data_IF_033930359546
#
_entry.id   IF_033930359546
#
_cell.length_a   1.000
_cell.length_b   1.000
_cell.length_c   1.000
_cell.angle_alpha   90.00
_cell.angle_beta   90.00
_cell.angle_gamma   90.00
#
_symmetry.space_group_name_H-M   'P 1'
#
loop_
_entity.id
_entity.type
_entity.pdbx_description
1 polymer ?
#
# COMPACT_ATOMS: atom_id res chain seq x y z
N UNK A 1 -94.23 -44.33 -12.96
CA UNK A 1 -93.21 -44.90 -13.73
C UNK A 1 -92.66 -43.57 -13.50
N UNK A 2 -91.10 -43.23 -12.73
CA UNK A 2 -89.99 -44.42 -12.16
C UNK A 2 -88.68 -43.57 -11.64
N UNK A 3 -88.85 -43.98 -10.57
CA UNK A 3 -87.69 -44.38 -10.33
C UNK A 3 -86.18 -43.43 -9.74
N UNK A 4 -86.08 -43.18 -8.53
CA UNK A 4 -84.54 -42.53 -8.01
C UNK A 4 -83.06 -43.24 -8.36
N UNK A 5 -82.42 -42.39 -8.17
CA UNK A 5 -81.05 -42.57 -7.30
C UNK A 5 -79.96 -41.21 -7.67
N UNK A 6 -79.78 -40.64 -6.79
CA UNK A 6 -78.52 -40.78 -5.72
C UNK A 6 -77.04 -40.80 -5.69
N UNK A 7 -76.17 -40.71 -4.93
CA UNK A 7 -74.83 -40.07 -4.54
C UNK A 7 -73.70 -40.70 -5.42
N UNK A 8 -72.64 -39.51 -5.09
CA UNK A 8 -71.77 -39.78 -4.57
C UNK A 8 -70.61 -38.89 -4.93
N UNK A 9 -69.59 -38.28 -3.90
CA UNK A 9 -68.63 -37.29 -3.62
C UNK A 9 -68.16 -36.14 -4.45
N UNK A 10 -66.65 -35.22 -3.96
CA UNK A 10 -66.27 -35.47 -2.41
C UNK A 10 -66.04 -34.51 -2.28
N UNK A 11 -65.92 -34.33 -0.84
CA UNK A 11 -65.19 -32.71 -0.10
C UNK A 11 -63.53 -33.38 -0.02
N UNK A 12 -63.57 -31.79 0.61
CA UNK A 12 -62.20 -31.84 1.48
C UNK A 12 -60.64 -31.39 1.37
N UNK A 13 -60.19 -30.14 2.15
CA UNK A 13 -59.07 -29.84 2.44
C UNK A 13 -58.16 -29.28 1.06
N UNK A 14 -57.55 -28.18 1.62
CA UNK A 14 -56.87 -27.33 2.43
C UNK A 14 -55.98 -28.32 3.51
N UNK A 15 -55.24 -29.08 3.29
CA UNK A 15 -53.92 -30.03 4.21
C UNK A 15 -52.58 -29.76 3.38
N UNK A 16 -52.12 -28.63 4.01
CA UNK A 16 -50.11 -29.53 3.98
C UNK A 16 -49.50 -29.69 3.32
N UNK A 17 -49.37 -29.48 2.27
CA UNK A 17 -47.86 -29.36 1.68
C UNK A 17 -46.97 -29.22 2.60
N UNK A 18 -46.81 -29.79 3.96
CA UNK A 18 -45.57 -30.03 4.55
C UNK A 18 -44.69 -30.68 3.53
N UNK A 19 -43.52 -30.20 3.12
CA UNK A 19 -42.33 -30.91 2.11
C UNK A 19 -41.59 -30.99 3.62
N UNK A 20 -41.22 -32.72 3.45
CA UNK A 20 -40.19 -32.68 4.57
C UNK A 20 -39.30 -32.50 4.20
N UNK A 21 -38.89 -31.66 5.69
CA UNK A 21 -37.39 -30.89 5.32
C UNK A 21 -36.59 -31.74 5.63
N UNK A 22 -35.83 -32.32 4.34
CA UNK A 22 -34.53 -33.21 4.84
C UNK A 22 -34.00 -33.18 5.65
N UNK A 23 -33.97 -33.62 7.27
CA UNK A 23 -32.94 -33.30 7.77
C UNK A 23 -31.63 -33.58 7.33
N UNK A 24 -30.90 -32.75 6.92
CA UNK A 24 -29.40 -33.31 6.64
C UNK A 24 -28.85 -33.94 7.85
N UNK A 25 -28.83 -34.90 7.55
CA UNK A 25 -27.38 -35.41 8.66
C UNK A 25 -26.04 -34.76 8.06
N UNK A 26 -25.73 -33.59 8.74
CA UNK A 26 -24.29 -33.92 8.92
C UNK A 26 -23.53 -34.90 9.59
N UNK A 27 -22.41 -35.31 8.21
CA UNK A 27 -21.74 -36.70 9.01
C UNK A 27 -20.31 -36.03 10.00
N UNK A 28 -20.88 -36.07 11.71
CA UNK A 28 -19.75 -35.65 12.25
C UNK A 28 -18.74 -36.61 12.77
N UNK A 29 -17.45 -35.97 12.38
CA UNK A 29 -16.54 -36.69 12.95
C UNK A 29 -15.95 -35.88 13.89
N UNK A 30 -15.30 -37.39 14.80
CA UNK A 30 -14.02 -36.73 16.09
C UNK A 30 -12.70 -36.12 15.37
N UNK A 31 -12.19 -34.81 15.53
CA UNK A 31 -10.62 -34.81 15.20
C UNK A 31 -10.07 -34.36 16.28
N UNK A 32 -9.22 -35.75 16.35
CA UNK A 32 -7.85 -36.23 17.50
C UNK A 32 -6.60 -36.69 16.80
N UNK A 33 -5.64 -35.77 17.05
CA UNK A 33 -4.09 -35.71 16.23
C UNK A 33 -3.22 -35.55 17.57
N UNK A 34 -2.19 -36.48 17.42
CA UNK A 34 -1.24 -36.45 18.72
C UNK A 34 0.15 -36.42 17.73
N UNK A 35 1.10 -34.99 18.01
CA UNK A 35 2.09 -35.32 17.26
C UNK A 35 1.91 -35.85 15.64
N UNK A 36 1.02 -35.75 15.07
CA UNK A 36 0.67 -36.27 13.66
C UNK A 36 1.40 -34.90 12.44
N UNK A 37 1.93 -35.66 11.14
CA UNK A 37 2.78 -35.17 10.70
C UNK A 37 1.40 -34.08 9.67
N UNK A 38 1.31 -32.80 9.09
CA UNK A 38 0.51 -31.96 8.61
C UNK A 38 0.10 -32.75 7.37
N UNK A 39 1.07 -33.33 6.59
CA UNK A 39 0.15 -34.16 5.43
C UNK A 39 -0.60 -35.27 5.53
N UNK A 40 -0.68 -36.45 6.63
CA UNK A 40 -1.97 -36.84 7.44
C UNK A 40 -3.20 -36.35 7.12
N UNK A 41 -3.21 -34.95 8.20
CA UNK A 41 -4.42 -34.02 8.40
C UNK A 41 -4.94 -33.76 7.15
N UNK A 42 -3.45 -33.04 6.62
CA UNK A 42 -4.72 -32.36 5.10
C UNK A 42 -5.02 -33.25 4.20
N UNK A 43 -4.55 -34.58 4.18
CA UNK A 43 -5.21 -35.88 3.69
C UNK A 43 -6.41 -35.87 4.18
N UNK A 44 -6.55 -36.13 5.32
CA UNK A 44 -8.14 -36.31 6.09
C UNK A 44 -9.20 -35.20 5.66
N UNK A 45 -8.76 -33.85 5.44
CA UNK A 45 -9.34 -32.87 5.33
C UNK A 45 -9.94 -33.11 3.86
N UNK A 46 -8.61 -33.32 2.97
CA UNK A 46 -9.25 -33.76 1.55
C UNK A 46 -10.16 -34.75 1.45
N UNK A 47 -9.95 -35.83 1.79
CA UNK A 47 -11.11 -36.56 1.84
C UNK A 47 -12.07 -36.27 3.16
N UNK A 48 -12.49 -35.95 3.55
CA UNK A 48 -13.56 -35.52 4.19
C UNK A 48 -14.63 -33.98 3.46
N UNK A 49 -13.83 -33.37 2.74
CA UNK A 49 -14.20 -32.36 2.27
C UNK A 49 -14.31 -31.88 0.78
N UNK A 50 -13.87 -33.75 0.32
CA UNK A 50 -13.46 -33.62 -1.26
C UNK A 50 -12.57 -32.53 -1.44
N UNK A 51 -11.62 -31.71 -0.93
CA UNK A 51 -11.37 -30.60 -2.03
C UNK A 51 -9.36 -30.97 -2.21
N UNK A 52 -9.30 -30.93 -3.35
CA UNK A 52 -7.54 -31.22 -3.79
C UNK A 52 -6.75 -30.06 -3.00
N UNK A 53 -5.66 -30.38 -2.48
CA UNK A 53 -4.73 -29.57 -2.00
C UNK A 53 -3.32 -30.18 -2.38
N UNK A 54 -2.73 -28.45 -2.82
CA UNK A 54 -0.76 -28.95 -3.42
C UNK A 54 -0.76 -28.38 -1.64
N UNK A 55 0.82 -28.98 -1.25
CA UNK A 55 1.23 -28.29 -0.52
C UNK A 55 2.71 -28.03 -0.87
N UNK A 56 3.38 -26.47 -0.34
CA UNK A 56 4.30 -26.46 -0.47
C UNK A 56 5.48 -26.50 0.06
N UNK A 57 6.84 -27.19 -0.55
CA UNK A 57 8.28 -27.72 0.07
C UNK A 57 8.34 -27.15 1.98
N UNK A 58 8.09 -26.06 1.93
CA UNK A 58 8.29 -24.96 3.14
C UNK A 58 7.04 -25.54 4.24
N UNK A 59 5.93 -26.46 3.99
CA UNK A 59 5.22 -26.82 5.00
C UNK A 59 5.22 -28.67 4.99
N UNK A 60 6.03 -29.09 4.55
CA UNK A 60 6.20 -30.39 4.53
C UNK A 60 6.96 -30.04 5.90
N UNK A 61 6.86 -31.92 6.57
CA UNK A 61 7.35 -31.95 8.14
C UNK A 61 7.04 -31.04 9.17
N UNK A 62 6.04 -30.17 9.46
CA UNK A 62 5.44 -29.70 10.12
C UNK A 62 4.20 -30.68 10.75
N UNK A 63 4.71 -30.85 12.38
CA UNK A 63 3.64 -31.52 13.33
C UNK A 63 3.28 -30.83 14.02
N UNK A 64 1.27 -31.20 14.20
CA UNK A 64 0.36 -30.64 14.58
C UNK A 64 0.02 -31.59 15.71
N UNK A 65 -0.77 -31.12 17.05
CA UNK A 65 -1.55 -31.74 18.12
C UNK A 65 -2.91 -30.99 17.83
N UNK A 66 -4.03 -31.90 17.90
CA UNK A 66 -5.84 -31.70 18.15
C UNK A 66 -6.36 -32.08 18.93
N UNK A 67 -6.94 -31.72 20.21
CA UNK A 67 -7.38 -32.72 20.82
C UNK A 67 -9.27 -32.10 20.47
N UNK A 68 -9.92 -32.51 19.58
CA UNK A 68 -11.40 -32.13 20.05
C UNK A 68 -11.87 -33.19 20.66
N UNK A 69 -12.76 -33.06 21.86
CA UNK A 69 -13.65 -33.57 22.81
C UNK A 69 -15.22 -33.28 22.10
N UNK A 70 -15.16 -33.35 20.92
CA UNK A 70 -16.78 -32.96 20.28
C UNK A 70 -16.38 -33.66 19.06
N UNK A 71 -17.83 -33.91 18.65
CA UNK A 71 -17.58 -34.60 16.81
C UNK A 71 -17.70 -32.84 15.94
N UNK A 72 -17.50 -32.62 14.93
CA UNK A 72 -17.57 -31.54 14.31
C UNK A 72 -17.87 -32.03 13.04
N UNK A 73 -18.86 -31.07 12.08
CA UNK A 73 -19.08 -31.67 10.39
C UNK A 73 -18.22 -31.06 9.82
N UNK A 74 -18.66 -31.59 8.77
CA UNK A 74 -17.15 -31.43 7.28
C UNK A 74 -16.88 -29.77 7.36
N UNK A 75 -17.94 -28.65 7.80
CA UNK A 75 -17.58 -27.16 7.76
C UNK A 75 -16.68 -27.24 8.73
N UNK A 76 -17.54 -27.21 10.18
CA UNK A 76 -16.74 -26.78 11.37
C UNK A 76 -15.28 -27.34 11.17
N UNK A 77 -14.74 -28.97 10.73
CA UNK A 77 -13.77 -29.68 10.68
C UNK A 77 -12.46 -28.48 9.98
N UNK A 78 -13.25 -27.86 8.63
CA UNK A 78 -12.17 -27.01 7.85
C UNK A 78 -11.85 -26.04 8.04
N UNK A 79 -12.76 -25.19 9.35
CA UNK A 79 -12.69 -24.49 9.86
C UNK A 79 -11.66 -24.11 11.52
N UNK A 80 -11.52 -25.36 12.05
CA UNK A 80 -10.94 -25.86 12.65
C UNK A 80 -9.47 -26.05 11.84
N UNK A 81 -9.14 -26.78 10.70
CA UNK A 81 -8.11 -26.83 9.90
C UNK A 81 -7.49 -25.74 9.41
N UNK A 82 -8.49 -24.72 9.40
CA UNK A 82 -7.60 -23.22 8.74
C UNK A 82 -6.73 -22.87 10.45
N UNK A 83 -7.32 -22.87 11.36
CA UNK A 83 -7.18 -22.39 12.20
C UNK A 83 -5.44 -22.98 13.11
N UNK A 84 -5.45 -24.25 12.90
CA UNK A 84 -4.57 -25.61 13.09
C UNK A 84 -3.10 -24.66 11.89
N UNK A 85 -3.82 -24.79 10.46
CA UNK A 85 -2.92 -23.86 9.69
C UNK A 85 -2.16 -22.48 10.53
N UNK A 86 -3.01 -21.66 11.05
CA UNK A 86 -2.78 -20.41 11.54
C UNK A 86 -2.02 -20.54 12.28
N UNK A 87 -1.98 -21.21 13.57
CA UNK A 87 -0.96 -21.80 14.03
C UNK A 87 0.43 -21.93 13.98
N UNK A 88 1.03 -22.19 12.77
CA UNK A 88 1.74 -23.20 12.19
C UNK A 88 2.30 -21.62 11.46
N UNK A 89 1.91 -20.61 11.00
CA UNK A 89 2.22 -19.58 9.89
C UNK A 89 1.87 -20.32 9.10
N UNK A 90 0.88 -20.55 8.48
CA UNK A 90 0.61 -21.66 7.14
C UNK A 90 -0.94 -21.03 6.99
N UNK A 91 -1.07 -20.82 5.81
CA UNK A 91 -2.23 -20.09 5.40
C UNK A 91 -2.61 -21.27 3.71
N UNK A 92 -4.53 -21.00 3.59
CA UNK A 92 -4.49 -21.79 2.23
C UNK A 92 -5.08 -20.49 1.22
N UNK A 93 -4.04 -20.80 -0.05
CA UNK A 93 -4.29 -19.49 -0.90
C UNK A 93 -5.31 -20.41 -2.62
N UNK A 94 -6.43 -20.36 -2.74
CA UNK A 94 -7.19 -21.03 -3.79
C UNK A 94 -6.51 -20.59 -5.16
N UNK A 95 -6.07 -21.50 -6.36
CA UNK A 95 -5.37 -21.73 -7.61
C UNK A 95 -5.98 -22.48 -8.18
N UNK A 96 -7.20 -21.64 -8.82
CA UNK A 96 -7.89 -22.45 -9.67
C UNK A 96 -9.04 -23.75 -8.74
N UNK A 97 -8.72 -24.99 -9.33
CA UNK A 97 -9.49 -26.06 -8.46
C UNK A 97 -8.57 -27.06 -7.92
N UNK A 98 -7.68 -26.27 -7.13
CA UNK A 98 -6.97 -26.65 -6.06
C UNK A 98 -6.25 -25.53 -4.98
N UNK A 99 -6.32 -26.19 -3.96
CA UNK A 99 -6.50 -25.23 -3.13
C UNK A 99 -4.63 -25.22 -2.22
N UNK A 100 -3.82 -24.65 -2.72
CA UNK A 100 -2.35 -24.67 -1.94
C UNK A 100 -2.40 -23.87 -0.78
N UNK A 101 -1.41 -24.77 0.17
CA UNK A 101 -0.71 -24.92 1.48
C UNK A 101 0.22 -24.22 1.50
N UNK A 102 0.49 -22.69 1.72
CA UNK A 102 1.62 -22.03 1.69
C UNK A 102 2.07 -21.70 3.09
N UNK A 103 2.83 -20.95 3.58
CA UNK A 103 3.87 -19.91 4.58
C UNK A 103 2.49 -18.51 4.37
N UNK A 104 2.24 -17.93 5.71
CA UNK A 104 1.85 -17.19 5.48
C UNK A 104 1.98 -15.94 4.90
N UNK A 105 3.38 -15.45 4.94
CA UNK A 105 4.69 -14.66 4.26
C UNK A 105 4.46 -14.75 2.36
N UNK A 106 4.78 -16.09 2.21
CA UNK A 106 4.78 -16.51 0.68
C UNK A 106 3.08 -15.86 0.37
N UNK A 107 1.83 -16.24 0.82
CA UNK A 107 0.62 -16.22 0.93
C UNK A 107 0.41 -14.64 0.37
N UNK A 108 1.11 -13.65 1.54
CA UNK A 108 0.73 -12.11 1.32
C UNK A 108 1.64 -11.48 0.22
N UNK A 109 2.73 -12.28 -0.64
CA UNK A 109 3.02 -11.96 -1.95
C UNK A 109 2.11 -12.45 -2.97
N UNK A 110 1.59 -13.67 -2.75
CA UNK A 110 0.79 -14.26 -4.33
C UNK A 110 -0.64 -13.71 -4.17
N UNK A 111 -1.31 -13.51 -3.02
CA UNK A 111 -2.53 -12.79 -2.95
C UNK A 111 -2.84 -11.10 -3.09
N UNK A 112 -1.35 -10.55 -4.01
CA UNK A 112 -1.95 -9.56 -4.73
C UNK A 112 -2.53 -9.35 -5.97
N UNK A 113 -2.39 -10.56 -6.99
CA UNK A 113 -2.50 -11.11 -8.15
C UNK A 113 -4.09 -11.43 -8.63
N UNK A 114 -4.79 -11.44 -6.81
CA UNK A 114 -6.04 -12.33 -7.87
C UNK A 114 -7.24 -10.96 -6.85
N UNK A 115 -8.01 -10.31 -6.74
CA UNK A 115 -9.22 -9.86 -6.36
C UNK A 115 -10.35 -9.45 -7.49
N UNK A 116 -10.89 -9.96 -8.33
CA UNK A 116 -11.81 -9.44 -9.14
C UNK A 116 -13.61 -9.00 -8.64
N UNK A 117 -13.66 -7.87 -8.92
CA UNK A 117 -14.91 -7.00 -8.32
C UNK A 117 -15.87 -7.03 -7.40
N UNK A 118 -16.28 -5.83 -6.88
CA UNK A 118 -17.18 -5.54 -5.72
C UNK A 118 -16.11 -4.66 -4.42
N UNK A 119 -16.27 -3.94 -3.83
CA UNK A 119 -15.52 -3.00 -2.98
C UNK A 119 -16.59 -1.76 -2.30
N UNK A 120 -15.91 -0.99 -1.51
CA UNK A 120 -15.04 -0.62 -0.33
C UNK A 120 -15.19 -1.10 1.42
N UNK A 121 -14.43 -1.02 2.06
CA UNK A 121 -12.99 0.02 2.39
C UNK A 121 -12.12 -0.35 3.24
N UNK A 122 -11.04 -0.92 3.00
CA UNK A 122 -9.97 -1.75 3.73
C UNK A 122 -8.72 -1.52 2.99
N UNK A 123 -8.03 -0.38 3.04
CA UNK A 123 -6.78 -0.70 2.84
C UNK A 123 -5.68 -1.12 2.04
N UNK A 124 -6.02 -1.84 0.99
CA UNK A 124 -5.69 -2.55 -0.07
C UNK A 124 -4.30 -2.39 -0.65
N UNK A 125 -3.34 -3.30 -0.34
CA UNK A 125 -1.77 -3.04 -1.15
C UNK A 125 -1.73 -3.39 -2.45
N UNK A 126 -1.35 -2.53 -3.06
CA UNK A 126 -1.34 -1.99 -4.48
C UNK A 126 0.00 -1.88 -4.78
N UNK A 127 0.47 -2.00 -6.04
CA UNK A 127 1.85 -1.15 -6.52
C UNK A 127 1.48 -0.11 -7.43
N UNK A 128 2.09 0.79 -7.32
CA UNK A 128 2.04 2.22 -7.92
C UNK A 128 3.80 2.23 -8.73
N UNK A 129 3.77 2.86 -9.75
CA UNK A 129 5.06 3.36 -10.51
C UNK A 129 4.73 4.76 -10.66
N UNK A 130 5.68 5.19 -10.12
CA UNK A 130 6.07 6.49 -10.56
C UNK A 130 7.36 7.26 -10.42
N UNK A 131 7.42 8.43 -11.86
CA UNK A 131 8.44 8.74 -12.16
C UNK A 131 8.50 10.30 -11.53
N UNK A 132 9.53 10.71 -10.86
CA UNK A 132 9.58 11.96 -10.34
C UNK A 132 10.03 12.81 -11.71
N UNK A 133 10.07 13.94 -11.59
CA UNK A 133 10.73 14.92 -12.43
C UNK A 133 11.99 15.90 -12.21
N UNK A 134 12.02 16.36 -11.03
CA UNK A 134 13.39 16.70 -10.53
C UNK A 134 13.99 16.08 -9.49
N UNK A 135 13.56 15.44 -8.65
CA UNK A 135 14.33 14.79 -8.02
C UNK A 135 14.88 13.22 -8.45
N UNK A 136 15.77 12.54 -7.76
CA UNK A 136 16.66 11.36 -7.95
C UNK A 136 15.76 10.47 -7.25
N UNK A 137 15.01 9.09 -8.41
CA UNK A 137 14.10 8.60 -7.07
C UNK A 137 14.82 8.08 -6.27
N UNK A 138 16.17 7.76 -5.94
CA UNK A 138 16.85 7.30 -5.09
C UNK A 138 16.77 7.99 -3.73
N UNK A 139 16.92 9.43 -4.32
CA UNK A 139 16.93 10.38 -2.53
C UNK A 139 15.52 10.23 -2.66
N UNK A 140 14.46 10.72 -3.06
CA UNK A 140 13.20 10.43 -2.43
C UNK A 140 12.76 9.17 -2.22
N UNK A 141 13.29 8.02 -2.47
CA UNK A 141 13.24 6.70 -1.79
C UNK A 141 13.69 6.44 -0.33
N UNK A 142 14.98 7.21 0.03
CA UNK A 142 15.15 7.27 1.36
C UNK A 142 14.42 8.31 2.44
N UNK A 143 13.77 8.97 1.70
CA UNK A 143 12.76 10.39 2.61
C UNK A 143 11.28 8.98 2.84
N UNK A 144 10.97 8.25 1.52
CA UNK A 144 9.59 8.14 1.89
C UNK A 144 10.07 6.47 2.71
N UNK A 145 10.91 5.90 2.71
CA UNK A 145 11.10 4.19 3.14
C UNK A 145 10.89 4.84 4.82
N UNK A 146 11.13 5.71 5.48
CA UNK A 146 10.95 5.99 6.92
C UNK A 146 9.39 6.36 6.62
N UNK A 147 7.77 6.60 6.08
CA UNK A 147 7.01 6.80 6.34
C UNK A 147 5.85 5.84 5.72
N UNK A 148 6.71 4.05 5.16
CA UNK A 148 6.07 2.87 5.28
C UNK A 148 5.73 2.61 6.11
N UNK A 149 4.56 1.60 5.64
CA UNK A 149 3.69 0.64 6.64
C UNK A 149 4.53 -0.39 6.97
N UNK A 150 4.78 -1.39 8.18
CA UNK A 150 6.00 -1.95 8.10
C UNK A 150 5.88 -3.49 7.03
N UNK A 151 5.00 -3.43 6.43
CA UNK A 151 4.62 -4.62 5.78
C UNK A 151 4.68 -3.70 4.19
N UNK A 152 5.01 -2.52 3.78
CA UNK A 152 5.42 -2.45 2.52
C UNK A 152 6.75 -2.39 1.70
N UNK A 153 7.12 -2.15 0.46
CA UNK A 153 8.09 -2.17 -0.13
C UNK A 153 8.00 -0.83 -1.42
N UNK A 154 9.23 0.02 -1.35
CA UNK A 154 9.83 0.78 -2.07
C UNK A 154 11.03 0.45 -2.81
N UNK A 155 11.27 0.19 -4.47
CA UNK A 155 11.79 0.11 -4.90
C UNK A 155 12.45 0.98 -5.88
N UNK A 156 13.38 1.15 -6.27
CA UNK A 156 13.50 2.49 -7.39
C UNK A 156 14.55 1.53 -8.65
N UNK A 157 14.32 2.18 -10.05
CA UNK A 157 14.65 1.71 -10.88
C UNK A 157 15.40 2.69 -11.61
N UNK A 158 16.67 2.68 -11.75
CA UNK A 158 17.65 3.98 -11.97
C UNK A 158 17.28 4.46 -13.11
N UNK A 159 16.91 3.48 -14.46
CA UNK A 159 17.45 3.59 -15.80
C UNK A 159 16.67 4.57 -16.58
N UNK A 160 15.66 4.78 -15.53
CA UNK A 160 14.42 5.63 -15.64
C UNK A 160 13.69 6.74 -15.02
N UNK A 161 14.63 6.57 -13.65
CA UNK A 161 14.12 7.60 -12.47
C UNK A 161 12.76 7.14 -11.98
N UNK A 162 12.77 5.94 -11.82
CA UNK A 162 11.29 5.57 -11.91
C UNK A 162 11.75 4.01 -9.90
N UNK A 163 9.96 5.54 -9.07
CA UNK A 163 9.88 4.50 -8.36
C UNK A 163 8.92 3.46 -8.28
N UNK A 164 8.69 2.36 -7.80
CA UNK A 164 7.93 1.36 -7.52
C UNK A 164 7.45 1.17 -5.72
N UNK A 165 6.25 1.21 -5.85
CA UNK A 165 5.84 1.75 -4.48
C UNK A 165 4.87 0.37 -4.61
N UNK A 166 4.58 -0.65 -3.22
CA UNK A 166 3.63 -1.27 -3.21
C UNK A 166 3.52 -1.09 -1.76
N UNK A 167 2.28 -0.57 -1.37
CA UNK A 167 1.65 0.00 0.34
C UNK A 167 -0.11 -0.28 -0.15
N UNK A 168 -0.10 -0.27 1.21
CA UNK A 168 -1.95 -0.01 1.22
C UNK A 168 -2.08 1.35 0.59
N UNK A 169 -3.22 1.48 -0.18
CA UNK A 169 -4.05 2.54 -1.24
C UNK A 169 -3.83 3.97 -0.65
N UNK A 170 -4.53 3.83 1.28
CA UNK A 170 -4.33 5.21 1.80
C UNK A 170 -3.50 5.78 2.14
N UNK A 171 -2.20 5.04 2.06
CA UNK A 171 -0.81 5.86 2.35
C UNK A 171 -0.45 5.57 0.91
N UNK A 172 -0.80 5.07 0.04
CA UNK A 172 0.14 5.39 -1.27
C UNK A 172 -0.06 7.01 -1.79
N UNK A 173 -1.25 7.85 -1.92
CA UNK A 173 -2.03 8.70 -1.79
C UNK A 173 -0.93 9.73 -1.14
N UNK A 174 -1.13 9.46 0.53
CA UNK A 174 -0.15 10.21 1.04
C UNK A 174 0.95 10.80 0.85
N UNK A 175 1.91 8.75 0.28
CA UNK A 175 3.30 9.23 -0.09
C UNK A 175 3.69 9.83 -1.54
N UNK A 176 2.46 9.92 -2.14
CA UNK A 176 2.60 10.94 -3.18
C UNK A 176 1.95 12.35 -3.61
N UNK A 177 1.43 13.23 -2.35
CA UNK A 177 1.79 13.88 -2.30
C UNK A 177 2.95 14.67 -1.24
N UNK A 178 3.23 13.90 -0.47
CA UNK A 178 4.29 13.96 0.00
C UNK A 178 5.76 14.04 -1.20
N UNK A 179 5.72 13.07 -2.01
CA UNK A 179 6.49 13.25 -3.18
C UNK A 179 6.27 14.52 -3.84
N UNK A 180 5.18 15.02 -4.60
CA UNK A 180 4.82 16.33 -5.12
C UNK A 180 5.40 17.33 -4.20
N UNK A 181 5.46 17.74 -3.14
CA UNK A 181 5.93 18.37 -2.34
C UNK A 181 7.68 18.36 -1.82
N UNK A 182 8.12 17.59 -2.32
CA UNK A 182 9.27 17.55 -2.39
C UNK A 182 10.13 17.45 -4.13
N UNK A 183 9.36 16.83 -4.67
CA UNK A 183 9.69 17.22 -6.52
C UNK A 183 9.50 18.40 -6.90
N UNK A 184 10.50 19.72 -6.64
CA UNK A 184 10.43 21.18 -7.18
C UNK A 184 11.17 21.05 -7.80
N UNK A 185 10.89 21.89 -8.70
CA UNK A 185 11.95 22.72 -9.72
C UNK A 185 13.10 23.10 -8.89
N UNK A 186 14.70 22.05 -8.75
CA UNK A 186 15.81 23.15 -8.12
C UNK A 186 16.07 24.11 -8.79
N UNK A 187 16.30 25.23 -8.55
CA UNK A 187 16.69 26.49 -8.52
C UNK A 187 17.62 25.75 -9.95
N UNK A 188 18.24 26.20 -10.89
CA UNK A 188 19.68 25.98 -11.74
C UNK A 188 20.12 27.25 -10.80
N UNK A 189 21.55 26.39 -10.48
CA UNK A 189 22.16 27.31 -10.34
C UNK A 189 23.31 28.20 -11.66
N UNK A 190 22.83 28.88 -12.08
CA UNK A 190 23.37 29.33 -13.36
C UNK A 190 24.98 29.73 -13.17
N UNK A 191 25.60 29.15 -14.00
CA UNK A 191 27.12 29.07 -13.92
C UNK A 191 27.83 30.15 -15.04
N UNK A 192 27.75 31.66 -14.34
CA UNK A 192 28.45 32.48 -15.50
C UNK A 192 29.66 31.91 -14.99
N UNK A 193 30.37 32.06 -15.93
CA UNK A 193 32.51 32.35 -16.32
C UNK A 193 32.48 33.44 -16.37
N UNK A 194 33.51 34.78 -15.77
CA UNK A 194 33.77 35.92 -15.71
C UNK A 194 35.13 36.04 -16.21
N UNK A 195 35.72 36.07 -17.12
CA UNK A 195 37.21 35.90 -17.71
C UNK A 195 37.51 37.38 -17.24
N UNK A 196 39.09 37.53 -16.15
CA UNK A 196 39.64 38.81 -15.90
C UNK A 196 40.75 39.15 -16.60
N UNK A 197 40.55 40.56 -16.81
CA UNK A 197 41.70 40.83 -18.05
C UNK A 197 42.84 41.19 -17.18
N UNK A 198 43.20 41.85 -15.79
CA UNK A 198 43.64 43.02 -15.22
C UNK A 198 44.01 42.33 -13.52
N UNK A 199 43.20 41.57 -12.92
CA UNK A 199 43.02 41.63 -11.62
C UNK A 199 43.32 39.56 -11.59
N UNK A 200 44.22 39.39 -10.41
CA UNK A 200 43.98 37.65 -10.40
C UNK A 200 42.47 36.55 -9.47
N UNK A 201 42.08 36.05 -10.11
CA UNK A 201 40.81 35.33 -9.57
C UNK A 201 40.47 35.15 -8.03
N UNK A 202 41.43 34.56 -7.57
CA UNK A 202 42.14 34.69 -5.84
C UNK A 202 41.49 35.93 -5.29
N UNK A 203 41.89 37.35 -5.70
CA UNK A 203 42.01 38.51 -5.08
C UNK A 203 40.65 39.00 -5.32
N UNK A 204 40.32 38.52 -6.26
CA UNK A 204 38.52 39.14 -6.76
C UNK A 204 37.81 38.36 -5.85
N UNK A 205 37.96 37.09 -6.32
CA UNK A 205 36.78 36.07 -5.53
C UNK A 205 36.99 36.49 -4.04
N UNK A 206 37.98 36.13 -3.55
CA UNK A 206 37.80 36.63 -1.74
C UNK A 206 37.27 38.43 -1.74
N UNK A 207 37.33 39.21 -2.18
CA UNK A 207 36.36 40.28 -2.28
C UNK A 207 34.92 40.13 -2.34
N UNK A 208 34.72 39.46 -3.33
CA UNK A 208 33.36 39.38 -3.70
C UNK A 208 32.53 38.35 -2.43
N UNK A 209 33.51 37.56 -2.03
CA UNK A 209 33.03 36.44 -1.19
C UNK A 209 32.78 37.56 0.55
N UNK A 210 33.65 38.08 0.60
CA UNK A 210 33.82 38.97 2.07
C UNK A 210 32.73 39.99 1.71
N UNK A 211 32.16 40.73 0.82
CA UNK A 211 31.06 41.51 -0.04
C UNK A 211 29.69 40.54 0.67
N UNK A 212 29.24 39.27 0.17
CA UNK A 212 28.38 38.35 0.59
C UNK A 212 28.36 38.40 1.71
N UNK A 213 28.87 37.79 2.42
CA UNK A 213 29.36 37.64 3.46
C UNK A 213 28.89 38.96 4.43
N UNK A 214 29.36 40.53 4.09
CA UNK A 214 28.61 41.25 4.81
C UNK A 214 27.25 41.74 4.46
N UNK A 215 26.69 41.81 3.67
CA UNK A 215 25.55 41.52 2.94
C UNK A 215 24.47 40.80 3.64
N UNK A 216 25.05 39.64 3.71
CA UNK A 216 24.12 38.54 5.04
C UNK A 216 23.32 39.18 6.01
N UNK A 217 25.03 40.06 6.37
CA UNK A 217 24.47 39.95 8.04
C UNK A 217 23.49 41.29 8.58
N UNK A 218 23.27 42.00 7.52
CA UNK A 218 22.20 43.03 7.93
C UNK A 218 20.69 42.10 8.09
N UNK A 219 20.32 42.22 8.97
CA UNK A 219 18.85 42.00 9.55
C UNK A 219 17.78 42.46 8.55
N UNK A 220 17.08 41.62 7.42
CA UNK A 220 15.58 42.01 6.71
C UNK A 220 15.07 42.43 7.79
N UNK A 221 14.92 43.58 8.40
CA UNK A 221 13.75 43.83 8.97
C UNK A 221 12.52 43.46 8.44
N UNK A 222 11.85 42.46 9.53
CA UNK A 222 10.21 42.55 9.11
C UNK A 222 9.11 43.37 9.13
N UNK A 223 9.07 44.17 7.57
CA UNK A 223 8.30 44.98 7.32
C UNK A 223 6.98 44.33 8.05
N UNK A 224 6.28 44.23 9.43
CA UNK A 224 5.25 44.09 10.10
C UNK A 224 4.54 45.39 9.41
N UNK A 225 3.63 45.02 8.27
CA UNK A 225 2.66 46.45 7.65
C UNK A 225 1.90 46.45 8.88
N UNK A 226 1.55 47.72 9.17
CA UNK A 226 0.97 48.30 10.02
C UNK A 226 -0.50 48.16 9.41
N UNK A 227 -1.55 47.53 10.50
CA UNK A 227 -3.00 47.71 9.38
C UNK A 227 -3.81 49.27 9.66
N UNK A 228 -3.71 49.58 8.35
CA UNK A 228 -3.81 50.95 8.08
C UNK A 228 -4.87 51.16 7.76
N UNK A 229 -5.91 51.68 9.08
CA UNK A 229 -7.22 51.76 8.41
C UNK A 229 -7.15 53.26 8.60
N UNK A 230 -8.34 53.46 7.50
CA UNK A 230 -8.65 54.91 7.01
C UNK A 230 -7.83 56.19 6.60
N UNK A 231 -7.99 56.71 5.66
CA UNK A 231 -8.09 58.32 4.53
C UNK A 231 -6.49 58.74 4.76
N UNK A 232 -6.29 59.21 3.29
CA UNK A 232 -6.38 60.49 2.78
C UNK A 232 -4.56 60.97 2.65
N UNK A 233 -5.24 61.14 0.87
CA UNK A 233 -4.93 62.10 0.18
C UNK A 233 -3.16 61.63 -0.41
N UNK A 234 -2.98 62.15 -1.44
CA UNK A 234 -2.47 62.00 -2.45
C UNK A 234 -0.98 62.50 -2.84
N UNK A 235 0.35 61.70 -3.32
CA UNK A 235 1.80 62.17 -3.50
C UNK A 235 1.87 60.98 -4.86
N UNK A 236 2.72 61.40 -5.92
CA UNK A 236 3.27 61.28 -6.95
C UNK A 236 4.55 60.02 -6.50
N UNK A 237 4.23 58.72 -7.27
CA UNK A 237 5.14 57.65 -7.10
C UNK A 237 5.32 57.83 -9.34
N UNK A 238 7.04 58.11 -8.93
CA UNK A 238 7.98 57.26 -10.42
C UNK A 238 7.86 55.95 -10.01
N UNK A 239 8.25 55.12 -11.27
CA UNK A 239 8.63 54.18 -11.42
C UNK A 239 9.70 54.01 -10.82
N UNK A 240 10.39 53.17 -9.81
CA UNK A 240 11.58 52.62 -9.67
C UNK A 240 12.04 51.49 -10.25
N UNK A 241 12.80 51.26 -11.24
CA UNK A 241 12.55 49.85 -11.94
C UNK A 241 13.43 49.11 -10.94
N UNK A 242 12.40 48.23 -10.46
CA UNK A 242 13.04 46.90 -9.69
C UNK A 242 13.87 46.37 -10.67
N UNK A 243 15.22 46.59 -10.39
CA UNK A 243 16.51 45.54 -10.55
C UNK A 243 16.87 43.92 -9.78
N UNK A 244 16.11 43.00 -10.39
CA UNK A 244 16.31 41.85 -9.95
C UNK A 244 17.88 41.75 -9.24
N UNK A 245 18.22 41.47 -8.41
CA UNK A 245 19.65 41.01 -7.59
C UNK A 245 19.45 39.44 -7.72
N UNK A 246 20.44 38.91 -8.71
CA UNK A 246 20.82 37.35 -8.75
C UNK A 246 21.57 37.14 -7.07
N UNK A 247 20.91 36.56 -6.78
CA UNK A 247 21.63 35.83 -5.46
C UNK A 247 22.44 35.25 -5.38
N UNK A 248 23.91 35.49 -5.96
CA UNK A 248 25.32 35.01 -6.27
C UNK A 248 25.57 34.00 -4.73
N UNK A 249 25.46 32.85 -4.66
CA UNK A 249 25.26 31.89 -3.65
C UNK A 249 26.94 31.21 -3.84
N UNK A 250 28.02 30.85 -4.52
CA UNK A 250 29.07 30.23 -4.76
C UNK A 250 29.98 31.00 -5.34
N UNK A 251 31.57 31.18 -5.39
CA UNK A 251 32.40 31.52 -6.33
C UNK A 251 33.36 30.41 -6.11
N UNK A 252 34.27 30.40 -7.28
CA UNK A 252 34.94 29.40 -7.87
C UNK A 252 36.07 30.18 -8.30
N UNK A 253 37.38 30.27 -8.25
CA UNK A 253 38.39 30.72 -8.60
C UNK A 253 39.43 29.68 -9.57
N UNK A 254 39.76 29.54 -10.98
CA UNK A 254 40.28 29.39 -11.39
C UNK A 254 41.63 29.78 -11.73
N UNK A 255 42.87 29.25 -11.37
CA UNK A 255 44.15 30.14 -11.27
C UNK A 255 44.78 30.18 -12.59
N UNK A 256 44.20 29.52 -13.53
CA UNK A 256 44.72 28.94 -14.94
C UNK A 256 44.69 30.65 -16.25
N UNK A 257 44.07 31.61 -15.71
CA UNK A 257 43.84 32.67 -15.95
C UNK A 257 44.20 33.81 -14.88
#
# INVERSE_FOLDING_TARGET
MGINRYITALLLSAAILCAPLSALSEDRVAMNFKDADIEAVVQFISELTGKNFILDDAVANKKVTVISPTRVSSEEAYEVFQAILGVKDLTIVPSGSVFKIVPTQKARQSNIETVDNETPPGDRYVTRLVTPKYVEAAKAAEILTQLRSPNSSIVTYEPTNLLIITEAYSNIERLIEILDAIDIETIDVDMKIVELKYAAADAVANVISQAITQSAKTPRATRRSPSVIAAGKAASAQPAVQVSADEITHIIADPRT
#
